data_IF_089537933403
#
_entry.id   IF_089537933403
#
_cell.length_a   1.000
_cell.length_b   1.000
_cell.length_c   1.000
_cell.angle_alpha   90.00
_cell.angle_beta   90.00
_cell.angle_gamma   90.00
#
_symmetry.space_group_name_H-M   'P 1'
#
loop_
_entity.id
_entity.type
_entity.pdbx_description
1 polymer ?
#
# COMPACT_ATOMS: atom_id res chain seq x y z
N UNK A 1 11.98 17.58 -4.61
CA UNK A 1 11.96 16.62 -3.43
C UNK A 1 10.06 16.39 -3.47
N UNK A 2 9.45 15.85 -3.77
CA UNK A 2 8.00 15.56 -3.59
C UNK A 2 7.91 14.47 -2.43
N UNK A 3 6.62 14.94 -1.59
CA UNK A 3 6.26 13.93 -0.37
C UNK A 3 5.07 13.61 -0.54
N UNK A 4 4.52 12.57 -0.14
CA UNK A 4 3.06 12.32 0.07
C UNK A 4 2.78 11.61 1.12
N UNK A 5 1.42 11.29 1.66
CA UNK A 5 0.96 10.73 2.47
C UNK A 5 -0.37 9.87 1.73
N UNK A 6 -0.37 8.07 2.44
CA UNK A 6 -1.69 7.65 1.67
C UNK A 6 -2.05 6.39 2.82
N UNK A 7 -3.22 6.54 2.70
CA UNK A 7 -3.88 5.94 3.81
C UNK A 7 -4.47 4.66 2.83
N UNK A 8 -3.68 4.06 3.05
CA UNK A 8 -3.81 2.37 1.95
C UNK A 8 -5.27 1.51 2.94
N UNK A 9 -5.64 1.97 4.12
CA UNK A 9 -6.64 1.10 4.99
C UNK A 9 -6.58 -0.16 4.89
N UNK A 10 -5.56 -0.71 5.42
CA UNK A 10 -5.40 -2.16 5.57
C UNK A 10 -5.34 -2.57 3.98
N UNK A 11 -4.94 -2.30 3.38
CA UNK A 11 -5.00 -2.81 1.56
C UNK A 11 -6.04 -3.35 1.29
N UNK A 12 -7.22 -2.75 1.98
CA UNK A 12 -8.75 -3.46 2.04
C UNK A 12 -9.34 -2.61 0.99
N UNK A 13 -9.71 -2.98 -0.23
CA UNK A 13 -10.21 -2.04 -1.39
C UNK A 13 -11.64 -0.97 -1.07
N UNK A 14 -12.09 -0.29 -1.47
CA UNK A 14 -13.17 0.59 -1.09
C UNK A 14 -14.95 0.05 -0.50
N UNK A 15 -15.09 -1.45 -0.32
CA UNK A 15 -15.76 -2.06 0.59
C UNK A 15 -14.98 -2.40 2.16
N UNK A 16 -13.84 -2.46 1.97
CA UNK A 16 -13.57 -3.94 3.03
C UNK A 16 -13.72 -5.15 3.05
N UNK A 17 -14.64 -5.47 2.37
CA UNK A 17 -14.72 -6.79 1.65
C UNK A 17 -13.94 -7.94 1.44
N UNK A 18 -12.86 -7.28 0.55
CA UNK A 18 -12.30 -8.16 -0.22
C UNK A 18 -10.81 -8.32 0.78
N UNK A 19 -10.47 -9.39 0.14
CA UNK A 19 -8.94 -9.78 0.60
C UNK A 19 -8.16 -8.54 0.87
N UNK A 20 -7.10 -8.33 1.44
CA UNK A 20 -5.87 -7.22 1.22
C UNK A 20 -5.17 -7.42 0.05
N UNK A 21 -5.20 -6.93 -0.53
CA UNK A 21 -4.60 -6.80 -1.88
C UNK A 21 -3.49 -5.11 -2.14
N UNK A 22 -2.25 -5.25 -2.14
CA UNK A 22 -1.69 -4.30 -1.98
C UNK A 22 -1.06 -3.72 -3.58
N UNK A 23 -1.50 -4.35 -4.47
CA UNK A 23 -0.98 -4.08 -5.86
C UNK A 23 -1.63 -2.89 -6.36
N UNK A 24 -3.12 -2.36 -5.98
CA UNK A 24 -3.83 -1.23 -6.31
C UNK A 24 -3.69 -0.18 -5.49
N UNK A 25 -3.12 -0.44 -4.49
CA UNK A 25 -2.36 1.08 -3.77
C UNK A 25 -0.97 1.16 -4.60
N UNK A 26 -0.37 -0.09 -5.13
CA UNK A 26 0.86 0.11 -5.43
C UNK A 26 0.65 1.20 -6.88
N UNK A 27 -0.31 0.71 -7.60
CA UNK A 27 -0.78 1.75 -8.76
C UNK A 27 -0.94 3.37 -8.59
N UNK A 28 -1.64 3.44 -7.82
CA UNK A 28 -1.68 4.57 -6.88
C UNK A 28 -0.54 5.54 -6.46
N UNK A 29 0.76 4.51 -5.73
CA UNK A 29 1.80 4.86 -5.41
C UNK A 29 2.87 5.44 -6.62
N UNK A 30 2.86 4.51 -7.92
CA UNK A 30 3.52 4.84 -8.64
C UNK A 30 2.99 6.32 -9.72
N UNK A 31 1.82 6.39 -9.85
CA UNK A 31 1.12 7.85 -10.22
C UNK A 31 1.35 9.06 -9.44
N UNK A 32 1.84 9.18 -7.88
CA UNK A 32 1.95 10.17 -7.02
C UNK A 32 3.59 10.93 -8.29
N UNK A 33 4.44 10.33 -8.07
CA UNK A 33 5.71 10.70 -8.40
C UNK A 33 6.34 11.53 -7.21
N UNK A 34 6.29 10.54 -6.51
CA UNK A 34 6.70 11.34 -4.68
C UNK A 34 7.96 10.39 -4.40
N UNK A 35 9.17 11.39 -4.28
CA UNK A 35 10.67 10.70 -3.78
C UNK A 35 10.10 10.17 -2.72
N UNK A 36 9.25 10.35 -1.30
CA UNK A 36 8.64 9.75 -0.30
C UNK A 36 6.97 9.78 -0.02
N UNK A 37 6.79 8.59 0.52
CA UNK A 37 5.13 7.85 0.78
C UNK A 37 5.33 7.43 1.80
N UNK A 38 4.71 8.56 2.58
CA UNK A 38 4.00 7.86 4.25
C UNK A 38 2.71 7.72 4.17
N UNK A 39 2.99 5.89 4.33
CA UNK A 39 1.62 5.04 4.55
C UNK A 39 0.94 4.98 5.99
N UNK A 40 -0.61 4.93 5.91
CA UNK A 40 -1.38 5.08 7.05
C UNK A 40 -1.95 3.64 6.74
N UNK A 41 -2.61 3.13 8.14
CA UNK A 41 -3.03 2.21 8.28
C UNK A 41 -2.54 0.67 7.72
N UNK A 42 -0.96 0.56 7.29
CA UNK A 42 -0.65 -0.85 6.86
C UNK A 42 -0.98 -2.11 7.89
N UNK A 43 -1.74 -2.69 6.57
CA UNK A 43 -1.74 -3.89 7.54
C UNK A 43 -0.43 -5.13 7.03
N UNK A 44 -0.03 -5.86 8.21
CA UNK A 44 1.43 -6.09 8.52
C UNK A 44 1.16 -7.36 9.10
N UNK A 45 0.95 -9.04 8.54
CA UNK A 45 0.46 -10.03 9.28
C UNK A 45 1.98 -10.73 9.53
N UNK A 46 1.53 -11.51 10.89
CA UNK A 46 2.51 -12.09 11.59
C UNK A 46 2.82 -13.54 10.58
N UNK A 47 1.96 -14.31 10.69
CA UNK A 47 1.94 -15.78 9.73
C UNK A 47 1.13 -15.84 8.84
N UNK A 48 1.12 -14.41 7.47
CA UNK A 48 1.06 -14.67 6.62
C UNK A 48 1.96 -13.80 5.46
N UNK A 49 1.85 -13.69 4.40
CA UNK A 49 2.72 -13.06 3.38
C UNK A 49 2.33 -11.42 3.92
N UNK A 50 3.41 -10.58 3.32
CA UNK A 50 3.15 -9.21 4.13
C UNK A 50 2.64 -8.12 2.81
N UNK A 51 2.08 -7.66 2.54
CA UNK A 51 1.50 -6.94 1.39
C UNK A 51 2.72 -5.59 1.22
N UNK A 52 3.19 -5.87 2.44
CA UNK A 52 4.13 -3.97 2.08
C UNK A 52 5.10 -4.40 1.62
N UNK A 53 5.57 -5.76 1.95
CA UNK A 53 6.62 -6.44 1.18
C UNK A 53 6.51 -6.81 0.22
N UNK A 54 5.52 -7.15 -0.18
CA UNK A 54 5.25 -7.75 -2.07
C UNK A 54 5.23 -6.28 -2.95
N UNK A 55 4.83 -5.43 -2.48
CA UNK A 55 4.50 -3.98 -2.88
C UNK A 55 5.87 -3.13 -2.92
N UNK A 56 7.03 -3.52 -2.38
CA UNK A 56 8.26 -2.99 -2.08
C UNK A 56 9.39 -3.94 -3.41
N UNK A 57 9.22 -4.88 -3.55
CA UNK A 57 9.47 -5.74 -4.44
C UNK A 57 9.32 -5.50 -5.71
N UNK A 58 8.09 -5.45 -5.91
CA UNK A 58 7.43 -4.51 -7.25
C UNK A 58 7.73 -3.07 -8.00
N UNK A 59 8.43 -2.14 -7.41
CA UNK A 59 8.15 -0.86 -7.28
C UNK A 59 10.13 -0.64 -7.88
#
# INVERSE_FOLDING_TARGET
MRVATYNVHRWSGASGRQAPDAARPGIVISELDADVVALQEVLRPFDAKDPLTELAEEQ
#
